data_IF_086311302829
#
_entry.id   IF_086311302829
#
_cell.length_a   1.000
_cell.length_b   1.000
_cell.length_c   1.000
_cell.angle_alpha   90.00
_cell.angle_beta   90.00
_cell.angle_gamma   90.00
#
_symmetry.space_group_name_H-M   'P 1'
#
loop_
_entity.id
_entity.type
_entity.pdbx_description
1 polymer ?
#
# COMPACT_ATOMS: atom_id res chain seq x y z
N UNK A 1 9.65 -5.27 6.37
CA UNK A 1 8.15 -5.87 6.99
C UNK A 1 7.39 -4.80 6.40
N UNK A 2 6.03 -4.87 5.98
CA UNK A 2 5.40 -3.76 5.00
C UNK A 2 4.74 -2.60 6.50
N UNK A 3 4.88 -1.96 6.18
CA UNK A 3 4.09 -0.80 6.96
C UNK A 3 2.88 -0.28 6.64
N UNK A 4 1.69 -1.23 7.34
CA UNK A 4 -0.06 -1.06 6.59
C UNK A 4 -0.07 0.57 7.18
N UNK A 5 0.44 1.19 8.35
CA UNK A 5 0.20 2.51 8.38
C UNK A 5 0.19 3.29 7.21
N UNK A 6 1.33 3.16 6.20
CA UNK A 6 1.38 4.41 5.28
C UNK A 6 0.91 4.19 4.30
N UNK A 7 -0.01 2.94 4.08
CA UNK A 7 -1.35 2.81 3.44
C UNK A 7 -2.39 3.47 3.30
N UNK A 8 -3.28 4.17 2.45
CA UNK A 8 -4.28 4.96 2.59
C UNK A 8 -5.45 3.92 3.04
N UNK A 9 -6.57 4.70 3.63
CA UNK A 9 -7.73 3.90 3.59
C UNK A 9 -8.26 3.48 2.63
N UNK A 10 -8.61 3.82 1.82
CA UNK A 10 -9.11 3.95 0.40
C UNK A 10 -8.60 2.41 -0.37
N UNK A 11 -7.82 1.82 -0.03
CA UNK A 11 -6.82 0.76 -0.14
C UNK A 11 -7.41 0.01 0.72
N UNK A 12 -8.47 -0.71 1.24
CA UNK A 12 -8.33 -1.75 2.67
C UNK A 12 -9.15 -2.50 1.75
N UNK A 13 -8.97 -3.46 1.95
CA UNK A 13 -9.87 -4.65 1.42
C UNK A 13 -9.40 -5.07 0.21
N UNK A 14 -7.85 -4.55 -0.49
CA UNK A 14 -7.48 -4.31 -1.89
C UNK A 14 -6.11 -4.91 -2.15
N UNK A 15 -5.42 -5.54 -2.84
CA UNK A 15 -4.34 -6.21 -3.07
C UNK A 15 -3.80 -4.83 -3.55
N UNK A 16 -2.52 -4.40 -3.22
CA UNK A 16 -1.47 -3.18 -3.41
C UNK A 16 -0.03 -3.99 -4.00
N UNK A 17 0.56 -3.50 -4.94
CA UNK A 17 1.65 -3.39 -5.35
C UNK A 17 2.70 -2.45 -4.50
N UNK A 18 3.81 -2.94 -3.90
CA UNK A 18 4.73 -1.30 -3.04
C UNK A 18 6.00 -1.17 -3.64
N UNK A 19 6.38 -0.52 -3.63
CA UNK A 19 7.96 -1.04 -3.84
C UNK A 19 8.63 -0.75 -1.98
N UNK A 20 9.47 -1.45 -2.32
CA UNK A 20 10.12 -1.53 -0.92
C UNK A 20 11.70 -0.72 -1.05
N UNK A 21 11.86 0.05 -0.42
CA UNK A 21 13.19 0.65 -0.38
C UNK A 21 13.10 1.69 0.45
N UNK A 22 14.18 2.80 0.36
CA UNK A 22 13.78 3.94 1.65
C UNK A 22 12.65 4.45 2.13
N UNK A 23 11.66 4.43 1.22
CA UNK A 23 10.23 4.77 1.13
C UNK A 23 9.39 3.54 0.76
N UNK A 24 7.91 3.51 1.67
CA UNK A 24 7.05 2.32 0.75
C UNK A 24 6.15 3.18 0.15
N UNK A 25 5.95 3.13 -1.40
CA UNK A 25 5.57 3.60 -2.37
C UNK A 25 4.11 2.35 -3.16
N UNK A 26 3.19 3.38 -3.02
CA UNK A 26 1.87 2.47 -3.77
C UNK A 26 2.21 2.62 -5.45
N UNK A 27 2.25 1.20 -6.25
CA UNK A 27 2.62 1.16 -7.71
C UNK A 27 1.61 1.04 -7.93
N UNK A 28 0.52 0.07 -7.81
CA UNK A 28 -0.94 -0.28 -8.41
C UNK A 28 -1.65 -0.80 -7.03
N UNK A 29 -3.23 -1.33 -7.41
CA UNK A 29 -4.16 -1.58 -6.60
C UNK A 29 -5.30 -2.27 -7.34
N UNK A 30 -5.75 -3.18 -6.49
CA UNK A 30 -6.88 -3.76 -7.91
C UNK A 30 -7.64 -4.54 -6.27
N UNK A 31 -9.02 -5.42 -6.49
CA UNK A 31 -9.50 -6.50 -6.37
C UNK A 31 -8.58 -7.52 -5.70
N UNK A 32 -8.36 -8.05 -7.19
CA UNK A 32 -7.46 -9.05 -7.48
C UNK A 32 -6.21 -9.12 -7.21
N UNK A 33 -4.99 -10.13 -7.71
CA UNK A 33 -3.74 -9.78 -7.33
C UNK A 33 -3.11 -9.59 -8.97
N UNK A 34 -4.38 -10.09 -9.52
CA UNK A 34 -4.10 -9.83 -11.36
C UNK A 34 -3.89 -8.30 -12.04
N UNK A 35 -4.88 -7.97 -11.10
CA UNK A 35 -5.10 -6.41 -11.24
C UNK A 35 -4.35 -5.56 -10.26
N UNK A 36 -4.03 -5.98 -9.29
CA UNK A 36 -2.98 -5.19 -8.66
C UNK A 36 -1.27 -5.00 -9.34
N UNK A 37 -1.24 -6.12 -10.19
CA UNK A 37 -0.01 -6.31 -10.31
C UNK A 37 0.19 -5.29 -11.96
N UNK A 38 -0.92 -5.92 -12.67
CA UNK A 38 -1.58 -5.09 -14.24
C UNK A 38 -1.65 -3.09 -13.79
N UNK A 39 -2.09 -2.81 -13.01
CA UNK A 39 -1.70 -1.83 -12.35
C UNK A 39 -0.30 -1.45 -11.90
N UNK A 40 -0.13 -1.38 -11.68
CA UNK A 40 2.00 -1.49 -10.74
C UNK A 40 2.74 -1.30 -11.89
N UNK A 41 2.28 -1.94 -13.18
CA UNK A 41 3.26 -2.04 -14.60
C UNK A 41 4.81 -2.26 -14.21
N UNK A 42 4.87 -3.02 -12.91
CA UNK A 42 5.99 -3.47 -12.00
C UNK A 42 5.92 -5.40 -13.03
N UNK A 43 7.09 -5.77 -12.89
CA UNK A 43 7.14 -7.09 -13.77
C UNK A 43 7.62 -7.79 -12.28
N UNK A 44 6.34 -9.23 -12.48
CA UNK A 44 6.31 -10.01 -11.18
C UNK A 44 8.07 -10.33 -10.63
N UNK A 45 8.53 -10.70 -11.52
CA UNK A 45 10.14 -10.76 -10.65
C UNK A 45 10.78 -10.02 -10.37
N UNK A 46 10.42 -8.34 -10.14
CA UNK A 46 10.88 -7.03 -9.65
C UNK A 46 11.08 -7.32 -7.97
N UNK A 47 12.17 -7.62 -7.83
CA UNK A 47 13.02 -8.01 -6.47
C UNK A 47 12.93 -6.86 -5.23
N UNK A 48 12.51 -5.39 -5.90
CA UNK A 48 12.04 -4.61 -5.14
C UNK A 48 10.68 -3.84 -5.21
N UNK A 49 9.53 -4.94 -5.47
CA UNK A 49 8.45 -4.80 -5.34
C UNK A 49 7.77 -6.19 -4.53
N UNK A 50 6.42 -5.58 -3.68
CA UNK A 50 6.22 -6.74 -2.80
C UNK A 50 4.43 -6.57 -2.72
N UNK A 51 4.11 -7.49 -3.25
CA UNK A 51 2.79 -7.81 -3.53
C UNK A 51 2.01 -8.50 -1.61
N UNK A 52 1.20 -6.91 -1.58
CA UNK A 52 0.10 -7.78 -0.03
C UNK A 52 -1.18 -7.34 -0.05
N UNK A 53 -1.77 -8.12 0.50
CA UNK A 53 -3.18 -7.63 0.77
C UNK A 53 -3.64 -7.13 2.02
N UNK A 54 -4.40 -5.85 1.68
CA UNK A 54 -4.30 -4.51 2.91
C UNK A 54 -5.72 -5.23 3.50
N UNK A 55 -5.12 -5.44 4.89
CA UNK A 55 -6.24 -5.56 5.90
C UNK A 55 -7.31 -4.63 6.18
N UNK A 56 -8.48 -5.39 6.01
CA UNK A 56 -9.62 -4.65 6.15
C UNK A 56 -10.24 -4.10 7.95
N UNK A 57 -9.89 -2.68 8.17
CA UNK A 57 -10.19 -2.28 9.36
C UNK A 57 -8.92 -1.67 10.22
N UNK A 58 -8.09 -1.25 9.38
CA UNK A 58 -6.70 -1.07 9.69
C UNK A 58 -7.15 0.30 11.02
N UNK A 59 -6.13 0.61 12.02
CA UNK A 59 -6.65 1.08 13.00
C UNK A 59 -6.05 2.54 12.42
N UNK A 60 -7.12 3.39 12.67
CA UNK A 60 -6.88 4.49 11.79
C UNK A 60 -5.73 5.61 12.88
N UNK A 61 -4.65 5.65 12.86
CA UNK A 61 -3.68 6.70 13.49
C UNK A 61 -4.16 8.21 12.56
N UNK A 62 -5.10 9.11 13.17
CA UNK A 62 -5.70 10.24 13.01
C UNK A 62 -4.34 10.94 13.83
N UNK A 63 -3.51 11.66 13.33
CA UNK A 63 -2.28 12.31 13.06
C UNK A 63 -3.55 13.80 12.89
N UNK A 64 -3.91 14.08 13.73
CA UNK A 64 -4.23 15.19 13.99
C UNK A 64 -2.94 16.36 14.72
N UNK A 65 -2.21 17.07 13.68
CA UNK A 65 -1.62 18.10 13.56
C UNK A 65 -2.26 19.01 14.25
N UNK A 66 -2.55 18.71 15.77
CA UNK A 66 -2.41 20.62 16.52
C UNK A 66 -1.71 21.28 16.50
N UNK A 67 -1.63 22.47 15.46
CA UNK A 67 -0.68 23.35 15.32
C UNK A 67 -1.60 24.43 15.94
N UNK A 68 -1.37 24.83 17.34
CA UNK A 68 -1.56 25.87 18.26
C UNK A 68 -1.26 27.01 17.38
N UNK A 69 -2.00 27.77 17.40
CA UNK A 69 -1.89 29.28 16.42
C UNK A 69 -3.23 30.38 16.95
#
# INVERSE_FOLDING_TARGET
MVDFTRIPEEYEGLWVVLRVGREQRILGAGSTIAEAVEASGVEMDDPTAVLTQVPEGKPFVVMTRSEHG
#
